data_IF_002475762393
#
_entry.id   IF_002475762393
#
_cell.length_a   1.000
_cell.length_b   1.000
_cell.length_c   1.000
_cell.angle_alpha   90.00
_cell.angle_beta   90.00
_cell.angle_gamma   90.00
#
_symmetry.space_group_name_H-M   'P 1'
#
loop_
_entity.id
_entity.type
_entity.pdbx_description
1 polymer ?
#
# COMPACT_ATOMS: atom_id res chain seq x y z
N UNK A 1 31.07 36.35 -5.13
CA UNK A 1 31.83 35.15 -4.88
C UNK A 1 30.47 34.25 -3.85
N UNK A 2 29.35 33.89 -4.40
CA UNK A 2 28.50 33.28 -3.69
C UNK A 2 27.78 32.77 -4.43
N UNK A 3 28.18 31.04 -4.67
CA UNK A 3 27.23 30.23 -5.34
C UNK A 3 28.05 28.98 -4.96
N UNK A 4 27.37 28.50 -3.43
CA UNK A 4 27.37 27.13 -2.99
C UNK A 4 26.39 26.68 -1.80
N UNK A 5 25.65 26.27 -2.17
CA UNK A 5 24.14 25.77 -1.21
C UNK A 5 23.21 25.40 -2.12
N UNK A 6 22.63 24.90 -3.25
CA UNK A 6 21.79 24.01 -3.91
C UNK A 6 21.58 22.38 -4.30
N UNK A 7 22.49 22.02 -4.61
CA UNK A 7 22.73 20.88 -5.22
C UNK A 7 22.98 19.67 -4.43
N UNK A 8 22.64 19.59 -3.10
CA UNK A 8 22.64 18.84 -1.89
C UNK A 8 21.24 18.42 -2.12
N UNK A 9 20.45 19.64 -1.43
CA UNK A 9 18.85 19.46 -0.82
C UNK A 9 18.07 18.62 -2.00
N UNK A 10 18.37 18.94 -3.37
CA UNK A 10 17.48 18.24 -4.37
C UNK A 10 17.59 17.02 -4.38
N UNK A 11 18.82 16.35 -4.57
CA UNK A 11 19.75 15.14 -4.38
C UNK A 11 19.34 14.25 -3.17
N UNK A 12 19.11 15.33 -2.25
CA UNK A 12 18.20 14.28 -1.06
C UNK A 12 17.31 14.21 -1.15
N UNK A 13 15.94 15.18 -1.78
CA UNK A 13 15.11 15.20 -1.95
C UNK A 13 14.42 14.24 -2.98
N UNK A 14 15.05 13.83 -4.08
CA UNK A 14 14.84 12.84 -4.81
C UNK A 14 15.00 11.42 -4.24
N UNK A 15 16.33 11.14 -3.45
CA UNK A 15 16.76 10.08 -2.70
C UNK A 15 15.77 9.84 -1.79
N UNK A 16 15.30 10.35 -1.03
CA UNK A 16 14.00 10.29 0.23
C UNK A 16 12.59 10.22 -0.47
N UNK A 17 12.63 10.28 -1.78
CA UNK A 17 11.67 10.00 -2.58
C UNK A 17 11.90 8.40 -3.16
N UNK A 18 12.96 8.26 -3.60
CA UNK A 18 13.41 6.97 -3.92
C UNK A 18 12.92 5.30 -2.79
N UNK A 19 13.31 5.67 -1.75
CA UNK A 19 12.57 4.86 -0.79
C UNK A 19 11.74 4.90 0.73
N UNK A 20 11.08 5.68 0.47
CA UNK A 20 10.08 6.26 1.07
C UNK A 20 8.81 6.30 0.37
N UNK A 21 7.92 5.73 1.03
CA UNK A 21 6.54 5.43 0.46
C UNK A 21 5.07 5.28 1.47
N UNK A 22 4.04 5.17 1.29
CA UNK A 22 3.17 5.47 1.99
C UNK A 22 2.51 4.07 2.01
N UNK A 23 2.25 3.36 3.40
CA UNK A 23 1.40 1.96 3.18
C UNK A 23 -0.04 2.09 2.52
N UNK A 24 0.04 1.16 1.87
CA UNK A 24 -1.54 0.85 1.81
C UNK A 24 -1.84 -0.53 2.33
N UNK A 25 -2.54 -0.81 3.77
CA UNK A 25 -2.77 -1.82 4.43
C UNK A 25 -4.28 -2.39 3.70
N UNK A 26 -4.11 -3.47 3.87
CA UNK A 26 -5.56 -4.07 3.70
C UNK A 26 -5.83 -5.31 4.52
N UNK A 27 -7.26 -5.06 4.63
CA UNK A 27 -8.23 -6.17 5.19
C UNK A 27 -9.73 -6.79 4.75
N UNK A 28 -9.77 -8.03 5.05
CA UNK A 28 -11.13 -8.13 4.30
C UNK A 28 -12.16 -7.53 5.12
N UNK A 29 -13.13 -7.20 4.22
CA UNK A 29 -14.50 -6.63 5.07
C UNK A 29 -15.05 -7.50 5.50
N UNK A 30 -15.65 -7.48 6.99
CA UNK A 30 -16.14 -8.04 7.71
C UNK A 30 -17.93 -8.10 7.19
N UNK A 31 -18.81 -8.71 7.38
CA UNK A 31 -20.22 -9.15 7.50
C UNK A 31 -20.43 -8.83 8.92
N UNK A 32 -20.57 -7.87 9.95
CA UNK A 32 -20.69 -7.91 11.33
C UNK A 32 -21.82 -8.54 11.21
N UNK A 33 -22.35 -9.78 12.30
CA UNK A 33 -24.10 -10.02 12.66
C UNK A 33 -23.99 -9.09 13.51
N UNK A 34 -25.49 -8.76 13.17
CA UNK A 34 -26.46 -8.14 14.80
C UNK A 34 -25.42 -8.49 15.68
N UNK A 35 -24.94 -8.15 16.41
CA UNK A 35 -24.50 -8.40 17.46
C UNK A 35 -25.69 -7.62 18.75
N UNK A 36 -25.80 -8.11 19.82
CA UNK A 36 -26.72 -8.00 21.09
C UNK A 36 -26.17 -6.98 21.67
N UNK A 37 -27.12 -6.20 22.26
CA UNK A 37 -26.27 -4.96 22.72
C UNK A 37 -25.46 -5.45 24.50
N UNK A 38 -24.42 -6.20 24.45
CA UNK A 38 -23.67 -6.21 25.70
C UNK A 38 -22.07 -6.39 24.87
N UNK A 39 -21.57 -5.72 25.49
CA UNK A 39 -19.75 -5.65 25.96
C UNK A 39 -19.36 -4.12 25.47
N UNK A 40 -18.41 -3.80 26.16
CA UNK A 40 -17.75 -3.01 27.18
C UNK A 40 -16.50 -1.98 26.10
N UNK A 41 -17.43 -1.87 25.08
CA UNK A 41 -16.35 -1.05 24.12
C UNK A 41 -16.89 0.50 23.70
N UNK A 42 -16.37 1.19 23.43
CA UNK A 42 -16.79 2.74 23.03
C UNK A 42 -17.99 2.74 21.87
N UNK A 43 -18.84 2.60 21.75
CA UNK A 43 -20.19 1.93 21.45
C UNK A 43 -20.44 2.94 19.55
N UNK A 44 -19.34 4.35 19.96
CA UNK A 44 -19.52 4.90 18.96
C UNK A 44 -18.68 4.72 17.74
N UNK A 45 -17.18 4.33 17.75
CA UNK A 45 -16.45 3.72 17.11
C UNK A 45 -17.03 2.13 16.16
N UNK A 46 -17.79 1.42 17.31
CA UNK A 46 -18.27 0.30 16.12
C UNK A 46 -19.76 0.40 15.43
N UNK A 47 -20.05 1.02 15.90
CA UNK A 47 -21.37 1.81 15.20
C UNK A 47 -21.06 2.66 13.87
N UNK A 48 -20.26 3.17 13.45
CA UNK A 48 -19.37 3.96 12.49
C UNK A 48 -19.08 2.48 11.17
N UNK A 49 -18.14 1.22 11.93
CA UNK A 49 -17.63 0.31 11.32
C UNK A 49 -18.17 -0.58 10.97
N UNK A 50 -19.58 -0.65 11.32
CA UNK A 50 -20.96 -1.28 11.20
C UNK A 50 -21.50 -0.57 10.29
N UNK A 51 -21.82 0.69 9.70
CA UNK A 51 -22.64 1.39 8.71
C UNK A 51 -21.85 0.99 7.43
N UNK A 52 -20.55 0.71 7.54
CA UNK A 52 -19.59 0.59 6.16
C UNK A 52 -19.16 -0.64 5.77
N UNK A 53 -18.85 -1.51 7.12
CA UNK A 53 -18.14 -3.15 6.91
C UNK A 53 -16.79 -3.05 6.88
N UNK A 54 -16.53 -2.10 7.20
CA UNK A 54 -14.66 -1.49 7.46
C UNK A 54 -14.41 -0.84 8.63
N UNK A 55 -13.41 -1.79 9.70
CA UNK A 55 -12.75 -0.62 10.56
C UNK A 55 -12.88 1.11 10.21
N UNK A 56 -12.70 1.34 11.60
CA UNK A 56 -12.54 2.86 11.67
C UNK A 56 -10.86 3.68 10.74
N UNK A 57 -10.94 4.40 10.22
CA UNK A 57 -9.66 4.52 9.08
C UNK A 57 -10.02 3.68 8.28
N UNK A 58 -10.39 2.47 7.48
CA UNK A 58 -10.14 2.36 6.88
C UNK A 58 -11.75 2.50 5.18
N UNK A 59 -11.01 2.14 4.37
CA UNK A 59 -12.55 2.70 3.52
C UNK A 59 -12.27 1.39 2.64
N UNK A 60 -13.35 1.03 2.32
CA UNK A 60 -14.15 0.49 1.53
C UNK A 60 -14.02 0.23 0.07
N UNK A 61 -13.23 -0.55 -0.87
CA UNK A 61 -12.69 -0.75 -1.83
C UNK A 61 -12.80 -2.20 -2.35
N UNK A 62 -13.95 -1.77 -3.23
CA UNK A 62 -14.73 -3.55 -4.05
C UNK A 62 -14.69 -4.64 -3.19
N UNK A 63 -14.84 -4.34 -1.87
CA UNK A 63 -15.21 -5.85 -0.80
C UNK A 63 -13.81 -6.22 -0.01
N UNK A 64 -12.84 -5.13 -0.17
CA UNK A 64 -11.94 -5.04 1.05
C UNK A 64 -11.65 -3.99 1.40
N UNK A 65 -11.38 -3.47 2.86
CA UNK A 65 -11.06 -2.70 3.50
C UNK A 65 -9.66 -2.28 3.55
N UNK A 66 -9.68 -1.18 3.09
CA UNK A 66 -8.05 -0.26 2.47
C UNK A 66 -7.84 0.86 4.00
N UNK A 67 -6.65 0.43 4.71
CA UNK A 67 -5.93 1.83 5.04
C UNK A 67 -4.95 2.25 3.97
N UNK A 68 -4.90 3.86 3.93
CA UNK A 68 -3.85 4.57 2.92
C UNK A 68 -3.32 5.62 4.02
N UNK A 69 -2.09 5.19 4.17
CA UNK A 69 -0.86 6.25 5.44
C UNK A 69 -0.74 7.52 4.53
N UNK A 70 -0.55 8.30 5.31
CA UNK A 70 0.18 9.54 4.85
C UNK A 70 1.59 9.72 5.38
N UNK A 71 2.29 9.27 6.03
CA UNK A 71 3.64 8.67 6.52
C UNK A 71 4.19 8.38 5.62
N UNK A 72 5.36 8.57 5.36
CA UNK A 72 6.41 8.14 3.99
C UNK A 72 7.18 7.17 5.03
N UNK A 73 7.08 5.97 4.59
CA UNK A 73 7.78 5.05 5.64
C UNK A 73 8.75 3.77 4.64
N UNK A 74 10.16 3.55 4.91
CA UNK A 74 10.73 2.22 4.27
C UNK A 74 9.53 1.16 4.05
N UNK A 75 9.52 0.36 3.17
CA UNK A 75 8.90 -0.81 2.83
C UNK A 75 8.58 -1.66 3.85
N UNK A 76 9.80 -2.07 4.95
CA UNK A 76 9.76 -2.40 5.98
C UNK A 76 9.00 -1.92 7.59
N UNK A 77 9.16 -1.04 7.47
CA UNK A 77 8.30 0.28 8.34
C UNK A 77 7.03 0.03 8.04
N UNK A 78 6.93 0.14 6.75
CA UNK A 78 5.25 0.48 6.21
C UNK A 78 4.81 -0.97 6.31
N UNK A 79 4.94 -1.75 6.19
CA UNK A 79 4.86 -3.28 7.12
C UNK A 79 4.43 -3.52 8.11
N UNK A 80 5.32 -3.07 9.16
CA UNK A 80 5.05 -3.10 10.40
C UNK A 80 3.69 -1.76 10.90
N UNK A 81 3.60 -0.85 10.57
CA UNK A 81 2.16 0.05 10.18
C UNK A 81 1.52 -0.73 9.99
N UNK A 82 1.07 -1.55 9.00
CA UNK A 82 0.00 -2.09 8.50
C UNK A 82 -0.54 -3.54 9.50
N UNK A 83 0.61 -4.12 10.38
CA UNK A 83 0.52 -4.82 11.03
C UNK A 83 -0.24 -4.59 12.10
N UNK A 84 0.32 -3.63 12.86
CA UNK A 84 0.17 -2.86 14.21
C UNK A 84 -1.52 -2.83 14.38
N UNK A 85 -1.92 -1.57 12.32
CA UNK A 85 -3.21 -1.70 12.52
C UNK A 85 -4.26 -2.82 12.53
N UNK A 86 -3.60 -4.19 12.53
CA UNK A 86 -4.27 -5.77 12.04
C UNK A 86 -4.58 -5.57 10.72
N UNK A 87 -3.98 -5.06 9.86
CA UNK A 87 -3.77 -5.43 8.18
C UNK A 87 -2.69 -6.05 7.93
N UNK A 88 -2.56 -5.73 6.43
CA UNK A 88 -0.80 -6.40 6.19
C UNK A 88 -1.08 -5.82 4.88
N UNK A 89 -0.05 -5.00 4.44
CA UNK A 89 0.55 -4.39 2.81
C UNK A 89 -0.28 -5.12 2.01
N UNK A 90 -0.80 -4.05 0.82
CA UNK A 90 -1.84 -5.28 -0.03
C UNK A 90 -1.50 -5.92 -0.97
N UNK A 91 -1.93 -6.90 -0.77
CA UNK A 91 -1.86 -8.38 -2.10
C UNK A 91 -2.94 -8.20 -2.76
N UNK A 92 -2.28 -8.10 -4.01
CA UNK A 92 -3.30 -7.42 -5.68
C UNK A 92 -3.75 -9.03 -6.64
N UNK A 93 -4.04 -9.82 -5.78
CA UNK A 93 -4.41 -11.13 -7.08
C UNK A 93 -4.57 -10.97 -7.89
N UNK A 94 -5.67 -10.33 -8.52
CA UNK A 94 -6.36 -9.88 -9.85
C UNK A 94 -6.45 -8.44 -10.39
N UNK A 95 -6.92 -8.68 -11.54
CA UNK A 95 -6.44 -7.42 -12.33
C UNK A 95 -7.94 -6.75 -11.92
N UNK A 96 -8.99 -6.67 -11.51
CA UNK A 96 -10.21 -5.84 -11.26
C UNK A 96 -9.56 -5.83 -9.54
N UNK A 97 -9.23 -6.23 -8.88
CA UNK A 97 -8.43 -5.61 -7.38
C UNK A 97 -7.67 -3.86 -7.91
N UNK A 98 -6.61 -4.23 -8.68
CA UNK A 98 -5.49 -3.10 -8.97
C UNK A 98 -6.84 -2.20 -9.67
N UNK A 99 -7.23 -2.68 -11.25
CA UNK A 99 -8.06 -1.52 -11.44
C UNK A 99 -9.00 -0.60 -10.61
N UNK A 100 -9.66 -1.42 -9.27
CA UNK A 100 -10.21 -0.88 -8.61
C UNK A 100 -9.42 -0.01 -7.74
N UNK A 101 -8.46 -0.42 -7.10
CA UNK A 101 -7.29 0.08 -6.01
C UNK A 101 -7.03 1.57 -6.78
N UNK A 102 -6.59 1.48 -7.72
CA UNK A 102 -6.05 2.62 -8.88
C UNK A 102 -7.23 3.24 -9.21
N UNK A 103 -8.58 3.21 -9.52
CA UNK A 103 -9.36 3.91 -9.74
C UNK A 103 -9.40 4.96 -8.19
N UNK A 104 -10.06 4.58 -7.33
CA UNK A 104 -9.87 5.17 -5.44
C UNK A 104 -8.90 6.21 -5.79
N UNK A 105 -7.72 5.58 -6.05
CA UNK A 105 -5.67 6.39 -5.61
C UNK A 105 -6.24 7.61 -6.32
N UNK A 106 -6.43 7.66 -7.94
CA UNK A 106 -6.66 8.24 -8.87
C UNK A 106 -7.64 9.38 -8.94
N UNK A 107 -9.18 9.32 -8.28
CA UNK A 107 -10.04 10.17 -8.49
C UNK A 107 -10.76 10.57 -7.00
N UNK A 108 -10.23 9.47 -5.56
CA UNK A 108 -10.71 9.91 -4.50
C UNK A 108 -9.61 10.82 -3.61
N UNK A 109 -10.54 11.43 -2.44
CA UNK A 109 -9.80 12.03 -1.79
C UNK A 109 -8.14 11.66 -0.96
N UNK A 110 -7.66 10.80 -0.48
CA UNK A 110 -6.26 10.41 0.17
C UNK A 110 -5.30 11.52 -0.57
N UNK A 111 -4.35 11.58 0.32
CA UNK A 111 -2.90 12.30 -0.80
C UNK A 111 -2.56 11.48 -1.64
N UNK A 112 -2.21 12.59 -3.01
CA UNK A 112 -1.58 12.09 -3.63
C UNK A 112 0.38 11.94 -3.52
N UNK A 113 0.06 10.50 -3.04
CA UNK A 113 1.43 9.54 -2.58
C UNK A 113 1.88 8.60 -3.10
N UNK A 114 3.47 8.38 -3.56
CA UNK A 114 3.59 7.05 -3.38
C UNK A 114 3.42 6.25 -2.83
N UNK A 115 3.18 4.47 -3.06
CA UNK A 115 2.59 4.07 -2.21
C UNK A 115 2.46 2.30 -2.23
N UNK A 116 3.67 2.24 -1.10
CA UNK A 116 4.05 0.68 -0.84
C UNK A 116 2.67 -0.36 -0.74
N UNK A 117 3.12 -1.44 -1.50
CA UNK A 117 2.25 -3.26 -1.58
C UNK A 117 3.26 -3.74 -1.39
N UNK A 118 2.48 -5.24 -0.86
CA UNK A 118 2.97 -6.15 -0.46
C UNK A 118 4.03 -6.86 -1.25
N UNK A 119 4.47 -6.39 -2.22
CA UNK A 119 5.35 -6.99 -3.34
C UNK A 119 6.64 -7.07 -3.16
N UNK A 120 7.36 -7.80 -3.21
CA UNK A 120 8.88 -8.12 -2.87
C UNK A 120 9.45 -9.22 -3.71
N UNK A 121 11.08 -8.47 -4.39
CA UNK A 121 11.51 -9.70 -5.11
C UNK A 121 12.40 -10.79 -4.69
N UNK A 122 11.59 -11.86 -5.01
CA UNK A 122 12.46 -12.83 -4.32
C UNK A 122 13.91 -13.58 -5.29
N UNK A 123 15.08 -13.14 -4.63
CA UNK A 123 16.45 -13.00 -5.99
C UNK A 123 16.71 -14.53 -6.43
N UNK A 124 16.65 -15.13 -4.95
CA UNK A 124 16.61 -16.65 -4.94
C UNK A 124 16.16 -17.58 -6.21
N UNK A 125 14.94 -17.19 -6.25
CA UNK A 125 14.05 -17.49 -7.28
C UNK A 125 13.25 -16.66 -8.39
N UNK A 126 14.20 -15.81 -8.00
CA UNK A 126 14.48 -14.67 -9.54
C UNK A 126 12.68 -14.60 -9.76
N UNK A 127 12.20 -14.07 -8.36
CA UNK A 127 10.04 -13.66 -9.10
C UNK A 127 9.60 -13.12 -7.79
N UNK A 128 8.81 -12.00 -8.36
CA UNK A 128 8.03 -11.77 -7.55
C UNK A 128 7.39 -12.51 -6.65
N UNK A 129 6.71 -12.23 -5.28
CA UNK A 129 6.54 -12.23 -4.67
C UNK A 129 5.42 -11.78 -3.36
N UNK A 130 4.54 -11.89 -2.70
CA UNK A 130 3.65 -10.94 -1.85
C UNK A 130 4.09 -11.49 -0.67
N UNK A 131 5.44 -10.47 0.09
CA UNK A 131 5.78 -10.37 1.09
C UNK A 131 4.24 -10.61 2.46
N UNK A 132 3.57 -10.60 2.40
CA UNK A 132 2.72 -11.03 3.47
C UNK A 132 1.92 -12.37 3.18
N UNK A 133 2.26 -13.20 2.31
CA UNK A 133 1.53 -14.61 2.00
C UNK A 133 2.84 -15.38 1.41
N UNK A 134 4.09 -14.96 0.89
CA UNK A 134 4.68 -15.62 -0.04
C UNK A 134 4.31 -16.04 -1.19
N UNK A 135 3.05 -15.77 -1.79
CA UNK A 135 2.85 -16.38 -3.00
C UNK A 135 3.28 -15.69 -4.20
N UNK A 136 3.18 -16.12 -5.06
CA UNK A 136 4.01 -15.80 -6.51
C UNK A 136 3.17 -14.41 -6.84
N UNK A 137 3.34 -13.87 -7.62
CA UNK A 137 2.77 -12.72 -8.00
C UNK A 137 2.26 -13.64 -9.58
N UNK A 138 0.89 -13.79 -9.42
CA UNK A 138 0.18 -14.08 -10.44
C UNK A 138 -0.29 -12.70 -11.55
N UNK A 139 -0.69 -11.81 -10.76
CA UNK A 139 -0.72 -10.97 -11.79
C UNK A 139 -0.06 -9.41 -11.67
N UNK A 140 0.94 -8.94 -12.86
CA UNK A 140 2.12 -7.75 -12.66
C UNK A 140 0.89 -6.80 -13.17
N UNK A 141 0.98 -5.66 -12.63
CA UNK A 141 0.57 -4.48 -12.58
C UNK A 141 1.98 -3.01 -13.42
N UNK A 142 2.76 -3.97 -13.38
CA UNK A 142 4.15 -3.16 -14.29
C UNK A 142 3.56 -2.87 -15.60
N UNK A 143 4.05 -1.83 -16.04
CA UNK A 143 4.34 -0.65 -17.39
C UNK A 143 4.88 -1.29 -18.30
N UNK A 144 6.12 -2.03 -17.95
CA UNK A 144 6.93 -2.55 -18.92
C UNK A 144 7.68 -3.53 -17.79
N UNK A 145 7.94 -4.37 -18.97
CA UNK A 145 8.91 -5.82 -18.72
C UNK A 145 10.48 -5.33 -18.02
N UNK A 146 10.85 -5.64 -16.89
CA UNK A 146 12.21 -5.37 -16.41
C UNK A 146 13.14 -6.66 -15.94
N UNK A 147 14.34 -6.33 -16.42
CA UNK A 147 15.24 -7.60 -16.19
C UNK A 147 14.92 -7.55 -14.89
N UNK A 148 14.87 -9.07 -14.72
CA UNK A 148 14.52 -10.06 -13.20
C UNK A 148 15.80 -9.35 -12.00
N UNK A 149 16.89 -9.05 -12.81
CA UNK A 149 18.32 -9.31 -12.15
C UNK A 149 18.46 -7.25 -12.00
N UNK A 150 17.53 -6.76 -12.54
CA UNK A 150 17.73 -4.98 -12.13
C UNK A 150 16.45 -5.48 -10.87
N UNK A 151 15.82 -6.11 -9.99
CA UNK A 151 14.93 -5.90 -8.85
C UNK A 151 15.44 -6.61 -7.82
N UNK A 152 16.96 -6.83 -7.61
CA UNK A 152 17.80 -7.35 -6.37
C UNK A 152 17.00 -6.47 -5.25
N UNK A 153 17.04 -6.77 -3.92
CA UNK A 153 16.21 -6.25 -2.98
C UNK A 153 14.99 -5.34 -3.04
N UNK A 154 14.49 -5.36 -4.58
CA UNK A 154 13.62 -4.19 -4.64
C UNK A 154 12.02 -4.97 -4.05
N UNK A 155 11.38 -3.82 -3.86
CA UNK A 155 9.92 -3.68 -3.18
C UNK A 155 9.11 -2.91 -4.73
N UNK A 156 7.76 -3.28 -4.04
CA UNK A 156 6.60 -2.54 -5.14
C UNK A 156 5.80 -1.62 -4.52
N UNK A 157 5.87 -0.39 -5.01
CA UNK A 157 5.47 0.87 -5.41
C UNK A 157 4.49 0.48 -5.76
N UNK A 158 3.44 1.69 -6.34
CA UNK A 158 2.57 2.44 -6.72
C UNK A 158 2.44 3.99 -6.98
N UNK A 159 3.58 4.16 -8.11
CA UNK A 159 3.54 5.54 -9.15
C UNK A 159 2.72 6.57 -8.72
N UNK A 160 2.57 7.76 -8.28
CA UNK A 160 1.46 8.55 -8.38
C UNK A 160 1.44 9.09 -9.78
N UNK A 161 2.67 9.28 -10.33
CA UNK A 161 2.60 9.93 -11.85
C UNK A 161 2.12 9.01 -12.64
N UNK A 162 2.43 7.90 -12.90
CA UNK A 162 2.03 7.03 -13.47
C UNK A 162 0.85 5.99 -13.05
N UNK A 163 0.24 7.33 -12.76
CA UNK A 163 -1.28 6.68 -12.15
C UNK A 163 -1.51 5.44 -11.37
N UNK A 164 -0.68 5.31 -10.67
CA UNK A 164 -0.83 4.07 -9.48
C UNK A 164 -0.22 2.69 -10.58
N UNK A 165 0.27 2.60 -11.43
CA UNK A 165 1.34 1.69 -12.04
C UNK A 165 2.22 0.87 -11.02
N UNK A 166 2.71 -0.06 -11.23
CA UNK A 166 3.52 -0.91 -10.44
C UNK A 166 4.68 -0.16 -10.58
N UNK A 167 6.14 0.17 -9.80
CA UNK A 167 7.48 0.29 -10.05
C UNK A 167 8.04 -0.48 -9.11
N UNK A 168 9.35 -1.05 -9.18
CA UNK A 168 10.28 -1.52 -8.43
C UNK A 168 11.30 -0.24 -7.70
N UNK A 169 11.47 -0.43 -6.33
CA UNK A 169 11.99 0.63 -5.58
C UNK A 169 13.06 -0.38 -4.68
#
# INVERSE_FOLDING_TARGET
>A
MVLRDDISRRSLLFYARYYNAACVGVRRAVDYPRIPRIHYYDISSVSEARKNGCPPEFVRVSGSCYFFSTTPETWHDAHFECRDRNANLAVVQKKWQDKNLRFYLNHSRPERVDRWIGGIFNWKAMIWVWGPTGKPLRYKGFPKKHDPADNQWKCIAMDRYLKYRYISH
#
